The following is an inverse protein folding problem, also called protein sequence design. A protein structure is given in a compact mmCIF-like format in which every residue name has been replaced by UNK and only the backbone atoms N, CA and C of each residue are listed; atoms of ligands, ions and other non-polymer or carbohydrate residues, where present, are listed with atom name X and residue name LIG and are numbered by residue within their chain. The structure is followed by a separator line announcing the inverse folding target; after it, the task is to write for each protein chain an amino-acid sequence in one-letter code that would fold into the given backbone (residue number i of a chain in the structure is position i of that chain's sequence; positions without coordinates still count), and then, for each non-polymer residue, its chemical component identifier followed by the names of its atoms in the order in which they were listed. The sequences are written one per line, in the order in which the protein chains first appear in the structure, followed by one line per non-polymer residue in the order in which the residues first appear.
data_IF_249421373500
#
_entry.id   IF_249421373500
#
_cell.length_a   1.000
_cell.length_b   1.000
_cell.length_c   1.000
_cell.angle_alpha   90.00
_cell.angle_beta   90.00
_cell.angle_gamma   90.00
#
_symmetry.space_group_name_H-M   'P 1'
#
loop_
_entity.id
_entity.type
_entity.pdbx_description
1 polymer ?
#
# COMPACT_ATOMS: atom_id res chain seq x y z
N UNK A 1 2.68 -28.05 -0.72
CA UNK A 1 1.24 -27.29 -0.90
C UNK A 1 1.94 -26.99 -2.33
N UNK A 2 1.11 -26.95 -3.17
CA UNK A 2 1.30 -25.78 -4.85
C UNK A 2 1.23 -24.19 -4.05
N UNK A 3 2.30 -23.65 -4.06
CA UNK A 3 2.37 -22.01 -3.89
C UNK A 3 1.64 -21.40 -5.28
N UNK A 4 -0.16 -20.85 -5.17
CA UNK A 4 -0.64 -19.57 -5.88
C UNK A 4 0.01 -18.92 -6.10
N UNK A 5 0.88 -18.66 -7.58
CA UNK A 5 1.76 -17.30 -7.80
C UNK A 5 0.43 -16.69 -8.65
N UNK A 6 0.33 -15.42 -7.81
CA UNK A 6 -0.50 -14.35 -8.66
C UNK A 6 0.55 -13.18 -8.58
N UNK A 7 0.88 -12.49 -10.05
CA UNK A 7 1.49 -11.59 -9.98
C UNK A 7 0.91 -10.35 -9.72
N UNK A 8 1.37 -9.37 -8.72
CA UNK A 8 0.60 -8.11 -7.98
C UNK A 8 1.33 -6.62 -8.69
N UNK A 9 0.42 -6.37 -8.58
CA UNK A 9 1.33 -4.61 -8.69
C UNK A 9 1.80 -4.22 -7.60
N UNK A 10 3.08 -3.02 -7.53
CA UNK A 10 3.64 -2.86 -6.56
C UNK A 10 2.95 -2.28 -5.61
N UNK A 11 1.49 -1.50 -5.60
CA UNK A 11 0.57 -1.01 -4.74
C UNK A 11 0.10 -2.19 -4.16
N UNK A 12 -0.17 -3.79 -4.70
CA UNK A 12 -0.63 -4.32 -4.37
C UNK A 12 -0.09 -5.43 -2.94
N UNK A 13 1.78 -5.26 -3.50
CA UNK A 13 2.55 -6.12 -2.88
C UNK A 13 2.83 -4.72 -1.85
N UNK A 14 2.66 -3.58 -1.73
CA UNK A 14 2.98 -2.98 -0.39
C UNK A 14 1.62 -3.07 0.32
N UNK A 15 0.46 -3.53 -0.35
CA UNK A 15 -0.31 -3.25 0.61
C UNK A 15 -0.28 -4.66 1.51
N UNK A 16 0.01 -5.93 0.72
CA UNK A 16 0.07 -7.12 1.50
C UNK A 16 1.67 -7.07 2.35
N UNK A 17 2.62 -6.54 2.20
CA UNK A 17 3.34 -6.06 3.09
C UNK A 17 2.90 -5.52 4.11
N UNK A 18 2.68 -4.62 3.70
CA UNK A 18 2.20 -3.62 5.22
C UNK A 18 0.97 -4.57 5.97
N UNK A 19 0.03 -5.04 5.70
CA UNK A 19 -0.65 -5.93 6.32
C UNK A 19 -0.10 -7.37 7.07
N UNK A 20 1.15 -7.92 6.70
CA UNK A 20 1.88 -8.88 7.45
C UNK A 20 2.90 -8.49 8.07
N UNK A 21 3.23 -7.02 8.15
CA UNK A 21 4.23 -5.96 9.17
C UNK A 21 2.94 -6.10 10.47
N UNK A 22 1.77 -5.45 10.15
CA UNK A 22 0.95 -5.06 11.06
C UNK A 22 0.35 -6.95 11.85
N UNK A 23 -0.09 -7.74 10.94
CA UNK A 23 0.11 -8.83 12.01
C UNK A 23 1.32 -9.57 12.63
N UNK A 24 2.48 -9.43 12.11
CA UNK A 24 3.56 -9.94 12.68
C UNK A 24 3.86 -8.77 14.16
N UNK A 25 3.42 -7.70 14.13
CA UNK A 25 3.84 -7.22 15.52
C UNK A 25 2.77 -7.17 16.59
N UNK A 26 1.76 -7.49 15.80
CA UNK A 26 0.58 -8.26 16.87
C UNK A 26 0.79 -9.12 17.45
N UNK A 27 1.20 -10.30 16.61
CA UNK A 27 2.17 -11.45 17.34
C UNK A 27 2.95 -11.38 18.45
N UNK A 28 3.92 -10.33 17.87
CA UNK A 28 5.37 -10.03 18.56
C UNK A 28 4.58 -9.41 20.43
N UNK A 29 3.41 -8.61 20.07
CA UNK A 29 3.17 -8.19 21.02
C UNK A 29 2.48 -8.96 22.30
N UNK A 30 1.66 -9.83 21.84
CA UNK A 30 1.28 -10.99 22.26
C UNK A 30 2.05 -12.15 22.90
N UNK A 31 3.46 -12.33 22.15
CA UNK A 31 4.65 -12.83 22.42
C UNK A 31 5.63 -12.82 23.62
N UNK A 32 5.54 -11.10 23.82
CA UNK A 32 6.03 -10.31 24.82
C UNK A 32 5.35 -10.43 25.79
N UNK A 33 3.69 -9.64 26.17
CA UNK A 33 3.20 -10.02 26.74
C UNK A 33 3.12 -11.55 27.63
N UNK A 34 2.67 -12.62 26.82
CA UNK A 34 2.90 -13.47 27.65
C UNK A 34 4.18 -14.41 28.28
N UNK A 35 5.06 -13.60 27.82
CA UNK A 35 6.64 -13.85 28.42
C UNK A 35 6.81 -13.21 29.79
N UNK A 36 6.54 -11.73 29.65
CA UNK A 36 5.98 -10.83 30.81
C UNK A 36 5.22 -11.44 32.09
N UNK A 37 4.11 -12.18 31.63
CA UNK A 37 3.12 -12.46 32.39
C UNK A 37 4.37 -14.21 33.17
N UNK A 38 5.09 -14.68 32.31
CA UNK A 38 5.32 -16.07 33.26
C UNK A 38 6.67 -15.40 34.05
N UNK A 39 7.30 -14.83 33.57
CA UNK A 39 8.54 -14.38 34.32
C UNK A 39 8.63 -14.26 35.99
N UNK A 40 7.22 -14.04 36.61
CA UNK A 40 6.87 -14.17 37.77
C UNK A 40 6.91 -15.38 38.30
N UNK A 41 6.48 -16.74 37.98
CA UNK A 41 6.52 -17.63 38.12
C UNK A 41 7.84 -18.52 37.93
N UNK A 42 8.88 -17.92 37.03
CA UNK A 42 10.62 -18.81 36.90
C UNK A 42 10.79 -18.31 37.69
N UNK A 43 11.15 -16.95 38.73
CA UNK A 43 11.68 -16.45 39.46
C UNK A 43 10.73 -16.31 40.62
N UNK A 44 10.32 -17.47 41.15
CA UNK A 44 9.72 -17.95 42.31
C UNK A 44 10.72 -18.00 43.57
N UNK A 45 12.15 -17.47 43.95
CA UNK A 45 12.94 -18.10 44.80
C UNK A 45 14.07 -16.99 44.75
N UNK A 46 14.55 -16.90 46.02
CA UNK A 46 16.10 -16.07 45.74
C UNK A 46 16.09 -14.34 45.11
N UNK A 47 17.48 -14.15 45.60
CA UNK A 47 17.99 -12.49 44.90
C UNK A 47 16.74 -11.83 44.04
N UNK A 48 16.59 -12.91 42.56
CA UNK A 48 15.67 -12.46 41.60
C UNK A 48 14.19 -11.73 41.82
N UNK A 49 13.80 -12.77 42.80
CA UNK A 49 12.21 -12.09 42.97
C UNK A 49 12.50 -10.91 43.70
N UNK A 50 13.07 -10.41 44.65
CA UNK A 50 13.07 -9.16 45.33
C UNK A 50 13.43 -8.16 43.86
N UNK A 51 14.13 -8.36 42.95
CA UNK A 51 14.38 -7.95 41.95
C UNK A 51 13.51 -7.49 40.75
N UNK A 52 12.09 -8.54 40.57
CA UNK A 52 11.11 -8.56 39.54
C UNK A 52 10.79 -7.00 39.46
N UNK A 53 10.84 -6.49 40.41
CA UNK A 53 9.72 -4.94 40.95
C UNK A 53 10.50 -3.70 40.13
N UNK A 54 11.76 -3.88 40.12
CA UNK A 54 12.67 -2.86 39.86
C UNK A 54 12.67 -3.01 37.86
N UNK A 55 12.51 -4.07 37.62
CA UNK A 55 12.75 -3.89 36.26
C UNK A 55 11.53 -3.57 35.60
N UNK A 56 11.87 -2.87 34.41
CA UNK A 56 11.31 -1.81 33.86
C UNK A 56 10.05 -2.75 32.55
N UNK A 57 10.07 -4.29 32.87
CA UNK A 57 9.03 -5.03 31.97
C UNK A 57 8.36 -4.73 31.19
N UNK A 58 7.74 -4.13 31.41
CA UNK A 58 6.31 -3.51 31.08
C UNK A 58 6.72 -2.23 29.89
N UNK A 59 7.74 -1.64 30.04
CA UNK A 59 8.14 -1.08 29.19
C UNK A 59 8.44 -1.58 27.72
N UNK A 60 8.30 -3.12 27.71
CA UNK A 60 8.80 -3.72 26.58
C UNK A 60 7.36 -4.38 25.71
N UNK A 61 6.56 -4.29 26.31
CA UNK A 61 4.98 -4.91 26.18
C UNK A 61 4.90 -3.00 25.62
N UNK A 62 5.13 -2.33 26.00
CA UNK A 62 3.96 -0.63 25.79
C UNK A 62 5.23 -0.39 24.33
N UNK A 63 6.26 -0.48 24.02
CA UNK A 63 7.11 -0.59 22.98
C UNK A 63 6.60 -1.28 21.97
N UNK A 64 5.99 -2.63 22.37
CA UNK A 64 5.63 -3.37 21.16
C UNK A 64 3.94 -3.02 20.57
N UNK A 65 3.18 -2.42 21.72
CA UNK A 65 2.05 -1.72 21.73
C UNK A 65 2.00 -0.59 20.55
N UNK A 66 2.74 0.49 20.52
CA UNK A 66 3.16 1.37 20.26
C UNK A 66 3.91 1.03 18.53
N UNK A 67 4.17 0.06 18.50
CA UNK A 67 4.41 -0.32 17.02
C UNK A 67 3.68 -1.09 16.50
N UNK A 68 2.76 -2.14 17.44
CA UNK A 68 1.55 -2.55 16.64
C UNK A 68 0.79 -1.60 15.98
N UNK A 69 0.26 -0.30 16.82
CA UNK A 69 -0.38 0.85 16.66
C UNK A 69 -0.03 1.40 15.27
N UNK A 70 1.25 1.95 15.60
CA UNK A 70 1.62 2.43 13.94
C UNK A 70 1.55 1.36 12.68
N UNK A 71 2.03 0.52 12.72
CA UNK A 71 2.16 -0.52 11.61
C UNK A 71 0.82 -0.74 11.62
N UNK A 72 -0.51 -0.90 12.18
CA UNK A 72 -1.85 -0.91 11.69
C UNK A 72 -2.42 0.91 11.07
N UNK A 73 -1.73 1.76 11.69
CA UNK A 73 -2.26 2.77 10.85
C UNK A 73 -1.77 2.91 9.39
N UNK A 74 -0.65 2.33 9.79
CA UNK A 74 0.12 2.21 8.28
C UNK A 74 -0.81 1.76 6.97
N UNK A 75 -0.92 0.50 7.27
CA UNK A 75 -1.87 -0.41 7.40
C UNK A 75 -3.40 -0.36 6.06
N UNK A 76 -4.06 0.55 7.27
CA UNK A 76 -5.19 1.13 7.31
C UNK A 76 -5.17 2.55 6.01
N UNK A 77 -3.92 3.55 6.18
CA UNK A 77 -3.46 4.13 5.42
C UNK A 77 -3.11 3.85 3.43
N UNK A 78 -2.68 2.85 3.67
CA UNK A 78 -2.21 1.81 2.33
C UNK A 78 -3.45 1.82 1.61
N UNK A 79 -3.91 0.61 2.43
CA UNK A 79 -5.39 0.23 2.35
C UNK A 79 -6.23 1.19 1.38
N UNK A 80 -6.89 2.80 2.20
CA UNK A 80 -7.43 3.47 1.93
C UNK A 80 -7.15 3.74 0.59
N UNK A 81 -5.70 4.72 0.33
CA UNK A 81 -4.79 5.43 -0.67
C UNK A 81 -5.30 4.16 -2.00
N UNK A 82 -5.03 2.36 -1.75
CA UNK A 82 -5.19 1.74 -3.15
C UNK A 82 -6.75 1.62 -3.38
N UNK A 83 -7.44 1.87 -2.82
CA UNK A 83 -8.79 1.91 -3.20
C UNK A 83 -9.55 3.24 -3.12
N UNK A 84 -8.96 4.66 -3.00
CA UNK A 84 -9.14 5.89 -3.79
C UNK A 84 -8.41 5.74 -4.83
N UNK A 85 -7.09 5.31 -5.43
CA UNK A 85 -6.78 5.03 -6.77
C UNK A 85 -7.81 4.35 -7.68
N UNK A 86 -8.54 3.25 -6.73
CA UNK A 86 -9.38 2.33 -7.76
C UNK A 86 -11.02 2.81 -8.19
N UNK A 87 -10.78 3.69 -7.28
CA UNK A 87 -12.33 5.05 -7.92
C UNK A 87 -11.88 6.08 -8.45
N UNK A 88 -10.68 6.39 -8.36
CA UNK A 88 -10.52 7.58 -9.28
C UNK A 88 -10.49 7.15 -10.36
N UNK A 89 -9.88 6.05 -11.24
CA UNK A 89 -9.38 5.00 -12.06
C UNK A 89 -11.21 5.22 -12.71
N UNK A 90 -12.04 4.60 -11.78
CA UNK A 90 -12.97 4.60 -12.41
C UNK A 90 -13.91 5.30 -12.82
N UNK A 91 -13.77 6.63 -11.71
CA UNK A 91 -14.29 8.21 -12.24
C UNK A 91 -13.59 8.55 -13.59
N UNK A 92 -12.30 9.10 -13.85
CA UNK A 92 -12.08 8.87 -15.27
C UNK A 92 -12.15 8.35 -16.21
N UNK A 93 -12.39 6.58 -15.72
CA UNK A 93 -12.61 6.07 -17.01
C UNK A 93 -14.46 6.56 -17.56
N UNK A 94 -15.00 6.43 -16.57
CA UNK A 94 -16.68 7.48 -16.79
C UNK A 94 -16.49 8.63 -17.94
N UNK A 95 -15.52 9.90 -17.28
CA UNK A 95 -15.58 10.89 -17.75
C UNK A 95 -14.71 11.15 -19.25
N UNK A 96 -14.04 9.83 -19.11
CA UNK A 96 -13.73 9.76 -20.74
C UNK A 96 -14.62 8.99 -21.59
N UNK A 97 -15.44 8.15 -21.16
CA UNK A 97 -17.00 7.75 -21.60
C UNK A 97 -17.43 8.99 -21.85
N UNK A 98 -17.95 9.50 -21.47
CA UNK A 98 -18.81 10.70 -21.38
C UNK A 98 -18.30 11.63 -22.04
N UNK A 99 -17.33 12.01 -22.60
CA UNK A 99 -16.51 12.90 -23.42
C UNK A 99 -16.41 12.10 -24.68
N UNK A 100 -16.31 11.05 -24.73
CA UNK A 100 -16.47 9.92 -25.86
C UNK A 100 -17.87 10.19 -26.79
N UNK A 101 -19.18 10.04 -26.03
CA UNK A 101 -20.02 10.92 -26.32
C UNK A 101 -20.24 11.58 -26.64
N UNK A 102 -20.07 12.75 -26.70
CA UNK A 102 -20.26 13.92 -26.53
C UNK A 102 -20.00 14.55 -28.07
N UNK A 103 -18.94 13.14 -28.39
CA UNK A 103 -18.10 14.00 -29.82
C UNK A 103 -18.83 13.32 -31.07
N UNK A 104 -18.82 14.42 -32.01
CA UNK A 104 -19.99 14.43 -33.03
C UNK A 104 -19.08 13.76 -34.38
N UNK A 105 -17.79 13.34 -33.93
CA UNK A 105 -17.58 12.13 -35.02
C UNK A 105 -17.30 10.91 -34.61
N UNK A 106 -17.91 10.88 -33.79
CA UNK A 106 -17.96 9.32 -32.48
C UNK A 106 -19.24 8.57 -33.84
N UNK A 107 -18.64 7.76 -34.42
CA UNK A 107 -19.22 6.68 -35.45
C UNK A 107 -20.13 5.83 -34.42
N UNK A 108 -21.18 6.13 -35.06
CA UNK A 108 -22.85 5.60 -34.62
C UNK A 108 -22.59 3.95 -33.79
N UNK A 109 -21.99 3.13 -34.69
CA UNK A 109 -21.78 1.58 -33.64
C UNK A 109 -20.71 1.67 -32.37
N UNK A 110 -19.97 2.28 -32.53
CA UNK A 110 -19.43 2.86 -31.13
C UNK A 110 -19.67 3.72 -29.85
N UNK A 111 -20.41 4.24 -30.62
CA UNK A 111 -21.49 5.29 -29.43
C UNK A 111 -22.50 4.13 -29.02
N UNK A 112 -23.46 3.68 -29.79
CA UNK A 112 -24.43 2.76 -29.09
C UNK A 112 -23.52 1.47 -28.56
N UNK A 113 -22.59 0.86 -28.58
CA UNK A 113 -22.06 0.30 -27.48
C UNK A 113 -21.55 0.87 -26.24
N UNK A 114 -21.03 1.74 -26.27
CA UNK A 114 -20.40 2.90 -25.51
C UNK A 114 -21.73 3.28 -24.21
N UNK A 115 -22.82 3.33 -25.04
CA UNK A 115 -24.90 3.79 -24.19
C UNK A 115 -24.97 2.66 -23.87
N UNK A 116 -24.64 1.06 -24.38
CA UNK A 116 -24.99 -0.06 -23.74
C UNK A 116 -24.59 -0.64 -22.58
N UNK A 117 -23.10 -0.67 -22.69
CA UNK A 117 -22.79 -1.20 -21.92
C UNK A 117 -21.21 -0.59 -21.74
N UNK A 118 -21.32 0.55 -20.81
CA UNK A 118 -19.92 1.39 -21.00
C UNK A 118 -19.25 0.96 -20.08
N UNK A 119 -18.97 -0.25 -19.40
CA UNK A 119 -17.71 -0.86 -18.65
C UNK A 119 -17.38 -1.64 -19.89
N UNK A 120 -18.02 -2.77 -20.87
CA UNK A 120 -17.50 -3.63 -21.89
C UNK A 120 -16.62 -2.28 -22.47
N UNK A 121 -16.82 -1.41 -23.01
CA UNK A 121 -16.67 0.21 -23.74
C UNK A 121 -15.64 0.36 -22.97
N UNK A 122 -14.89 0.69 -21.99
CA UNK A 122 -14.09 0.88 -21.26
C UNK A 122 -12.78 -0.19 -21.24
N UNK A 123 -13.83 -1.46 -21.31
CA UNK A 123 -12.29 -2.10 -21.28
C UNK A 123 -11.92 -2.82 -22.77
N UNK A 124 -12.65 -2.61 -23.53
CA UNK A 124 -11.89 -2.63 -24.61
C UNK A 124 -10.93 -1.37 -25.08
N UNK A 125 -11.72 -0.40 -24.57
CA UNK A 125 -10.56 1.46 -24.69
C UNK A 125 -8.70 0.96 -24.27
N UNK A 126 -9.21 0.39 -22.91
CA UNK A 126 -8.38 -0.36 -22.64
C UNK A 126 -7.17 -1.06 -23.15
N UNK A 127 -7.44 -2.27 -23.28
CA UNK A 127 -7.22 -3.26 -23.99
C UNK A 127 -6.53 -2.61 -25.55
N UNK A 128 -7.26 -1.64 -25.92
CA UNK A 128 -6.62 -0.91 -26.99
C UNK A 128 -5.11 -0.19 -27.18
N UNK A 129 -5.27 0.92 -25.53
CA UNK A 129 -4.70 1.83 -25.15
C UNK A 129 -3.44 0.76 -24.92
N UNK A 130 -2.89 -0.59 -24.42
CA UNK A 130 -1.88 -1.38 -24.00
C UNK A 130 -1.74 -1.95 -24.97
N UNK A 131 -2.45 -1.86 -26.36
CA UNK A 131 -1.65 -2.37 -27.91
C UNK A 131 -0.92 -1.64 -28.27
N UNK A 132 -1.80 -0.29 -28.51
CA UNK A 132 -0.77 1.37 -28.43
C UNK A 132 0.33 1.47 -27.65
N UNK A 133 0.92 1.12 -26.43
CA UNK A 133 1.56 1.21 -25.95
C UNK A 133 2.40 -0.10 -25.90
N UNK A 134 2.69 -1.06 -26.64
CA UNK A 134 3.38 -2.17 -27.06
C UNK A 134 4.13 -1.68 -28.19
N UNK A 135 3.73 -0.80 -28.83
CA UNK A 135 4.72 -0.20 -29.88
C UNK A 135 5.75 0.95 -29.05
N UNK A 136 7.00 0.70 -29.02
CA UNK A 136 7.74 1.67 -28.19
C UNK A 136 8.51 2.18 -29.20
N UNK A 137 8.29 4.11 -28.63
CA UNK A 137 9.11 4.77 -29.49
C UNK A 137 8.78 6.06 -28.29
N UNK A 138 8.64 6.00 -27.00
CA UNK A 138 9.11 6.72 -26.23
C UNK A 138 10.92 6.63 -25.92
N UNK A 139 11.60 8.03 -26.26
CA UNK A 139 12.77 8.12 -26.10
C UNK A 139 13.14 9.01 -24.94
N UNK A 140 11.92 9.17 -23.96
CA UNK A 140 12.09 10.12 -22.61
C UNK A 140 12.49 9.25 -21.70
N UNK A 141 13.83 10.39 -20.48
CA UNK A 141 14.48 9.69 -19.86
C UNK A 141 14.20 8.46 -18.85
N UNK A 142 14.15 7.64 -18.59
CA UNK A 142 14.42 6.55 -17.92
C UNK A 142 13.97 7.18 -16.40
N UNK A 143 13.10 6.81 -15.49
CA UNK A 143 12.52 6.70 -13.97
C UNK A 143 13.76 6.71 -13.15
N UNK A 144 14.58 6.50 -13.38
CA UNK A 144 15.96 6.28 -12.50
C UNK A 144 16.68 7.68 -12.51
N UNK A 145 16.41 8.52 -13.27
CA UNK A 145 17.33 10.01 -13.58
C UNK A 145 16.19 10.91 -12.95
N UNK A 146 14.62 10.81 -12.16
CA UNK A 146 13.45 11.38 -11.56
C UNK A 146 14.00 11.78 -10.56
N UNK A 147 14.37 10.86 -9.87
CA UNK A 147 15.17 10.50 -8.35
C UNK A 147 16.06 11.27 -7.66
N UNK A 148 16.84 11.95 -8.70
CA UNK A 148 18.27 12.55 -8.26
C UNK A 148 17.74 14.26 -8.18
N UNK A 149 16.40 14.64 -8.30
CA UNK A 149 16.09 16.19 -8.63
C UNK A 149 15.31 16.70 -7.56
N UNK A 150 15.15 16.08 -6.61
CA UNK A 150 14.43 16.58 -5.34
C UNK A 150 15.36 17.03 -4.04
N UNK A 151 16.50 16.39 -4.42
CA UNK A 151 17.69 16.96 -3.44
C UNK A 151 18.61 18.10 -3.43
N UNK A 152 18.61 19.25 -4.01
CA UNK A 152 19.59 19.95 -4.15
C UNK A 152 18.91 21.46 -4.10
N UNK A 153 18.15 22.39 -3.20
CA UNK A 153 18.54 23.67 -2.47
C UNK A 153 18.45 23.78 -1.42
N UNK A 154 18.89 23.99 -0.67
CA UNK A 154 19.92 25.08 0.00
C UNK A 154 20.80 24.57 1.04
N UNK A 155 21.93 24.60 0.62
CA UNK A 155 23.28 25.53 1.62
C UNK A 155 23.63 27.14 1.33
N UNK A 156 23.71 27.61 2.21
CA UNK A 156 24.85 28.78 2.21
C UNK A 156 24.16 30.03 1.75
N UNK A 157 24.28 30.62 3.15
CA UNK A 157 23.89 32.09 2.74
C UNK A 157 24.43 33.27 4.43
N UNK A 158 25.14 32.48 4.88
CA UNK A 158 25.72 33.54 6.13
C UNK A 158 27.06 34.71 5.43
N UNK A 159 26.74 35.51 5.11
CA UNK A 159 27.72 36.94 5.36
C UNK A 159 26.39 38.03 5.89
#
# INVERSE_FOLDING_TARGET
MPKISISLTEQEELLLASRELATSSSQLTTQLQGLIDKIPAVCKEGSLQSRLGELPLNHFTAKAQTFQALTELLFHHIQATYRGFIDTDKLLAADIVNAALVDPNLDSETRQALEQDPQKAFELTRDGLKKDQAAPDYKGPKSEEAILYSGQTSQGGAS
#
